data_IF_505303051558
#
_entry.id   IF_505303051558
#
_cell.length_a   1.000
_cell.length_b   1.000
_cell.length_c   1.000
_cell.angle_alpha   90.00
_cell.angle_beta   90.00
_cell.angle_gamma   90.00
#
_symmetry.space_group_name_H-M   'P 1'
#
loop_
_entity.id
_entity.type
_entity.pdbx_description
1 polymer ?
#
# COMPACT_ATOMS: atom_id res chain seq x y z
N UNK A 1 -0.58 20.94 0.76
CA UNK A 1 -1.59 20.76 1.08
C UNK A 1 -2.12 19.19 1.14
N UNK A 2 -2.87 18.46 2.44
CA UNK A 2 -2.49 17.35 2.23
C UNK A 2 -4.36 16.86 2.88
N UNK A 3 -4.71 16.11 1.63
CA UNK A 3 -6.38 15.33 2.12
C UNK A 3 -5.97 13.63 1.68
N UNK A 4 -7.30 12.83 2.34
CA UNK A 4 -6.97 11.39 2.14
C UNK A 4 -8.47 11.04 1.78
N UNK A 5 -8.44 9.93 1.06
CA UNK A 5 -9.93 9.09 0.95
C UNK A 5 -9.77 7.79 1.04
N UNK A 6 -10.79 7.17 1.46
CA UNK A 6 -10.70 5.34 1.39
C UNK A 6 -11.35 5.22 -0.25
N UNK A 7 -10.92 3.88 -0.73
CA UNK A 7 -11.08 3.24 -1.86
C UNK A 7 -11.69 1.57 -1.32
N UNK A 8 -12.75 1.27 -1.40
CA UNK A 8 -13.51 0.08 -1.05
C UNK A 8 -13.68 -0.82 -2.49
N UNK A 9 -13.83 -2.02 -2.52
CA UNK A 9 -13.77 -2.82 -3.33
C UNK A 9 -15.38 -2.85 -4.09
N UNK A 10 -15.24 -2.75 -5.26
CA UNK A 10 -16.21 -2.81 -5.93
C UNK A 10 -17.36 -3.57 -5.65
N UNK A 11 -17.05 -4.59 -5.37
CA UNK A 11 -18.01 -6.06 -5.04
C UNK A 11 -17.07 -6.34 -4.13
N UNK A 12 -17.37 -6.91 -2.58
CA UNK A 12 -16.72 -7.50 -1.46
C UNK A 12 -16.57 -9.02 -1.88
N UNK A 13 -15.33 -9.58 -1.96
CA UNK A 13 -14.99 -10.83 -2.33
C UNK A 13 -14.26 -11.45 -1.26
N UNK A 14 -13.35 -10.73 -0.25
CA UNK A 14 -12.98 -11.44 0.98
C UNK A 14 -13.79 -12.82 1.67
N UNK A 15 -14.44 -12.68 1.40
CA UNK A 15 -16.25 -13.58 2.38
C UNK A 15 -15.11 -13.76 3.80
N UNK A 16 -14.39 -13.06 4.57
CA UNK A 16 -13.84 -13.62 5.70
C UNK A 16 -12.66 -14.99 5.78
N UNK A 17 -12.47 -15.07 4.72
CA UNK A 17 -11.31 -15.66 4.11
C UNK A 17 -10.02 -15.63 4.74
N UNK A 18 -8.94 -16.96 5.77
CA UNK A 18 -8.47 -16.33 5.92
C UNK A 18 -6.97 -17.15 5.19
N UNK A 19 -5.86 -16.56 5.22
CA UNK A 19 -4.64 -17.01 4.84
C UNK A 19 -3.79 -17.04 5.91
N UNK A 20 -3.59 -18.57 6.32
CA UNK A 20 -2.27 -19.15 7.62
C UNK A 20 -1.06 -18.39 6.55
N UNK A 21 0.16 -17.29 7.29
CA UNK A 21 1.22 -17.36 6.61
C UNK A 21 2.45 -18.03 7.28
N UNK A 22 3.07 -19.02 6.46
CA UNK A 22 4.05 -19.76 7.01
C UNK A 22 5.00 -18.96 8.02
N UNK A 23 5.86 -19.53 8.41
CA UNK A 23 7.07 -19.23 9.15
C UNK A 23 7.71 -18.61 8.11
N UNK A 24 8.28 -19.10 7.13
CA UNK A 24 9.13 -18.14 5.81
C UNK A 24 8.51 -16.75 5.17
N UNK A 25 7.11 -16.71 5.32
CA UNK A 25 6.40 -15.67 4.88
C UNK A 25 6.85 -14.71 5.99
N UNK A 26 7.18 -14.53 7.14
CA UNK A 26 7.13 -13.69 8.32
C UNK A 26 8.60 -13.52 8.15
N UNK A 27 9.83 -14.30 7.74
CA UNK A 27 10.97 -13.55 7.41
C UNK A 27 11.18 -12.28 6.68
N UNK A 28 10.50 -12.65 5.17
CA UNK A 28 10.14 -11.26 4.52
C UNK A 28 8.91 -10.58 4.49
N UNK A 29 8.32 -10.14 5.70
CA UNK A 29 8.38 -8.95 6.65
C UNK A 29 9.18 -7.41 6.63
N UNK A 30 9.54 -7.51 5.12
CA UNK A 30 10.12 -6.79 4.17
C UNK A 30 9.37 -5.62 3.97
N UNK A 31 9.13 -4.40 3.95
CA UNK A 31 8.16 -3.45 3.52
C UNK A 31 8.62 -3.02 1.74
N UNK A 32 8.03 -3.89 1.13
CA UNK A 32 8.27 -2.94 -0.07
C UNK A 32 7.50 -1.49 -0.16
N UNK A 33 8.51 -0.84 -0.39
CA UNK A 33 8.04 0.71 -1.20
C UNK A 33 8.53 0.69 -2.92
N UNK A 34 6.79 1.03 -3.67
CA UNK A 34 7.59 1.16 -5.05
C UNK A 34 6.86 2.53 -5.09
N UNK A 35 7.81 3.11 -6.22
CA UNK A 35 7.69 4.84 -6.68
C UNK A 35 7.24 4.71 -8.18
N UNK A 36 5.92 5.23 -8.37
CA UNK A 36 5.94 5.56 -10.08
C UNK A 36 5.98 6.93 -10.27
N UNK A 37 6.34 7.65 -11.86
CA UNK A 37 6.51 8.76 -11.17
C UNK A 37 5.90 9.26 -13.15
N UNK A 38 4.81 9.91 -13.14
CA UNK A 38 4.08 10.12 -13.94
C UNK A 38 4.36 11.69 -14.83
N UNK A 39 4.58 11.72 -15.78
CA UNK A 39 4.68 13.09 -16.43
C UNK A 39 3.30 13.45 -16.71
N UNK A 40 2.64 12.87 -16.37
CA UNK A 40 1.03 13.89 -16.76
C UNK A 40 -0.12 13.38 -15.23
N UNK A 41 -1.02 14.65 -15.65
CA UNK A 41 -2.23 14.45 -14.60
C UNK A 41 -2.89 13.14 -14.24
N UNK A 42 -3.20 12.76 -12.83
CA UNK A 42 -4.03 11.51 -12.79
C UNK A 42 -5.19 11.93 -12.61
N UNK A 43 -5.86 11.58 -13.12
CA UNK A 43 -7.56 11.32 -12.95
C UNK A 43 -8.01 10.61 -11.45
N UNK A 44 -7.99 11.57 -10.58
CA UNK A 44 -8.25 10.77 -9.08
C UNK A 44 -9.89 10.12 -9.30
N UNK A 45 -10.62 10.33 -9.93
CA UNK A 45 -11.49 9.56 -10.04
C UNK A 45 -11.55 8.66 -10.64
N UNK A 46 -10.95 8.51 -12.38
CA UNK A 46 -11.01 7.39 -12.63
C UNK A 46 -9.36 6.39 -11.93
N UNK A 47 -9.06 6.57 -10.99
CA UNK A 47 -7.91 6.14 -10.53
C UNK A 47 -8.86 5.00 -9.04
N UNK A 48 -9.77 5.77 -8.33
CA UNK A 48 -10.44 5.21 -7.51
C UNK A 48 -11.41 4.38 -8.28
N UNK A 49 -11.95 4.43 -9.38
CA UNK A 49 -12.55 3.32 -10.05
C UNK A 49 -12.01 2.19 -10.53
N UNK A 50 -10.78 2.47 -11.11
CA UNK A 50 -9.45 1.35 -11.62
C UNK A 50 -9.34 0.59 -9.91
N UNK A 51 -9.05 1.18 -9.26
CA UNK A 51 -8.34 0.55 -8.12
C UNK A 51 -9.78 -0.30 -7.24
N UNK A 52 -10.79 0.30 -7.15
CA UNK A 52 -12.23 -0.39 -6.58
C UNK A 52 -12.46 -1.61 -7.48
N UNK A 53 -12.42 -1.78 -8.83
CA UNK A 53 -12.36 -2.70 -9.07
C UNK A 53 -11.59 -4.04 -9.49
N UNK A 54 -9.83 -3.44 -9.32
CA UNK A 54 -8.91 -4.61 -8.66
C UNK A 54 -8.69 -5.35 -7.74
N UNK A 55 -9.39 -3.73 -6.46
CA UNK A 55 -9.36 -4.73 -4.99
C UNK A 55 -10.70 -5.61 -4.90
N UNK A 56 -11.57 -5.96 -6.17
CA UNK A 56 -12.27 -7.35 -6.26
C UNK A 56 -11.78 -8.28 -6.65
N UNK A 57 -10.60 -8.37 -7.38
CA UNK A 57 -9.90 -9.25 -8.19
C UNK A 57 -8.70 -9.74 -6.90
N UNK A 58 -8.39 -9.10 -6.04
CA UNK A 58 -7.29 -8.86 -5.05
C UNK A 58 -7.83 -8.80 -3.84
N UNK A 59 -8.82 -9.69 -2.93
CA UNK A 59 -9.39 -9.60 -1.52
C UNK A 59 -8.23 -9.86 -0.53
N UNK A 60 -7.41 -9.93 -0.63
CA UNK A 60 -6.49 -10.15 -0.04
C UNK A 60 -5.29 -9.12 0.54
N UNK A 61 -5.39 -7.32 -0.61
CA UNK A 61 -4.81 -6.41 -0.25
C UNK A 61 -5.68 -5.77 0.19
N UNK A 62 -7.30 -6.03 0.85
CA UNK A 62 -8.52 -5.31 1.13
C UNK A 62 -8.55 -5.94 2.44
N UNK A 63 -7.29 -7.26 3.54
CA UNK A 63 -7.47 -7.53 4.18
C UNK A 63 -6.70 -7.06 5.43
N UNK A 64 -6.66 -7.41 6.39
CA UNK A 64 -5.64 -7.14 7.78
C UNK A 64 -4.76 -8.45 8.06
N UNK A 65 -3.99 -8.09 8.54
CA UNK A 65 -2.72 -8.85 9.27
C UNK A 65 -3.49 -9.21 10.25
N UNK A 66 -3.25 -10.34 11.15
CA UNK A 66 -3.95 -11.28 12.22
C UNK A 66 -2.98 -11.30 12.87
N UNK A 67 -2.80 -11.47 14.34
CA UNK A 67 -1.74 -12.45 15.33
C UNK A 67 -2.65 -13.22 16.20
N UNK A 68 -2.77 -14.67 15.71
CA UNK A 68 -4.09 -15.25 16.57
C UNK A 68 -3.19 -16.46 17.39
N UNK A 69 -3.65 -16.60 19.01
CA UNK A 69 -3.05 -16.58 20.20
C UNK A 69 -1.01 -16.72 20.02
N UNK A 70 -0.81 -15.29 19.81
CA UNK A 70 0.48 -15.04 19.86
C UNK A 70 1.44 -15.79 18.79
N UNK A 71 1.05 -16.32 17.90
CA UNK A 71 1.70 -17.64 17.66
C UNK A 71 1.44 -17.62 15.78
N UNK A 72 0.08 -18.02 15.45
CA UNK A 72 0.04 -17.35 13.98
C UNK A 72 -0.32 -16.06 13.76
N UNK A 73 0.33 -15.62 12.20
CA UNK A 73 0.65 -14.69 11.31
C UNK A 73 -0.67 -15.15 10.35
N UNK A 74 -2.22 -14.32 10.43
CA UNK A 74 -3.25 -14.78 9.79
C UNK A 74 -3.34 -13.92 8.68
N UNK A 75 -3.66 -13.65 7.75
CA UNK A 75 -4.42 -12.50 6.61
C UNK A 75 -5.64 -12.64 6.83
N UNK A 76 -6.50 -11.82 7.00
CA UNK A 76 -8.13 -11.94 6.76
C UNK A 76 -8.87 -11.52 6.31
N UNK A 77 -9.37 -11.68 4.60
CA UNK A 77 -9.73 -10.90 3.70
C UNK A 77 -11.31 -10.69 4.48
N UNK A 78 -10.99 -9.08 4.91
CA UNK A 78 -12.02 -8.98 5.72
C UNK A 78 -12.81 -7.73 4.68
N UNK A 79 -12.46 -7.14 3.22
CA UNK A 79 -13.61 -6.39 2.36
C UNK A 79 -12.85 -4.94 3.34
N UNK A 80 -11.84 -4.47 3.45
CA UNK A 80 -11.69 -3.23 4.31
C UNK A 80 -11.32 -2.40 3.41
N UNK A 81 -11.65 -1.20 3.10
CA UNK A 81 -11.68 0.35 2.48
C UNK A 81 -9.56 0.28 2.66
N UNK A 82 -8.85 0.99 1.32
CA UNK A 82 -7.69 1.21 1.93
C UNK A 82 -7.47 2.83 1.82
N UNK A 83 -6.65 3.20 2.55
CA UNK A 83 -6.49 4.46 2.40
C UNK A 83 -5.34 5.26 1.20
N UNK A 84 -5.93 6.44 0.79
CA UNK A 84 -5.21 7.10 -0.17
C UNK A 84 -4.65 8.55 -0.16
N UNK A 85 -3.59 9.02 0.76
CA UNK A 85 -3.04 10.23 0.87
C UNK A 85 -2.80 10.90 -0.27
N UNK A 86 -3.60 12.11 -0.62
CA UNK A 86 -2.89 12.83 -1.65
C UNK A 86 -2.08 13.97 -0.62
N UNK A 87 -1.19 14.32 -1.69
CA UNK A 87 -0.42 15.74 -1.33
C UNK A 87 0.14 16.34 -2.61
N UNK A 88 -0.09 17.70 -2.16
CA UNK A 88 -0.01 18.72 -3.09
C UNK A 88 1.05 19.12 -2.55
N UNK A 89 2.25 19.39 -3.69
CA UNK A 89 3.83 19.62 -3.24
C UNK A 89 4.16 20.87 -3.88
N UNK A 90 4.47 21.85 -3.36
CA UNK A 90 5.03 23.27 -3.75
C UNK A 90 6.41 23.51 -3.80
N UNK A 91 7.29 22.81 -2.80
CA UNK A 91 8.17 23.08 -2.34
C UNK A 91 9.35 22.50 -3.41
N UNK A 92 9.18 21.43 -3.86
CA UNK A 92 9.64 20.89 -5.12
C UNK A 92 9.77 21.09 -5.90
N UNK A 93 10.85 21.25 -6.99
CA UNK A 93 11.01 21.78 -8.40
C UNK A 93 10.40 20.54 -9.45
N UNK A 94 11.10 19.60 -9.05
CA UNK A 94 10.67 18.34 -9.71
C UNK A 94 11.55 16.91 -9.15
N UNK A 95 10.87 15.84 -9.27
CA UNK A 95 11.30 14.75 -9.01
C UNK A 95 12.34 14.58 -9.42
N UNK A 96 13.24 13.99 -7.83
CA UNK A 96 14.67 13.72 -7.78
C UNK A 96 15.12 13.01 -8.53
N UNK A 97 14.55 11.93 -8.93
CA UNK A 97 15.45 10.51 -9.68
C UNK A 97 14.93 10.13 -11.21
N UNK A 98 15.76 10.46 -12.00
CA UNK A 98 15.46 10.59 -13.82
C UNK A 98 13.94 8.68 -14.28
N UNK A 99 14.01 8.39 -12.88
CA UNK A 99 12.83 7.36 -13.01
C UNK A 99 12.04 6.44 -12.43
N UNK A 100 11.38 5.64 -12.57
CA UNK A 100 10.56 4.71 -11.68
C UNK A 100 11.40 3.48 -10.46
N UNK A 101 11.35 3.96 -9.29
CA UNK A 101 12.73 3.00 -8.32
C UNK A 101 11.96 1.99 -7.83
N UNK A 102 12.21 0.82 -8.00
CA UNK A 102 11.61 0.22 -6.35
C UNK A 102 12.86 0.41 -6.01
N UNK A 103 12.49 0.44 -5.10
CA UNK A 103 13.95 1.39 -3.37
C UNK A 103 13.73 0.60 -2.24
N UNK A 104 14.62 -0.24 -1.76
CA UNK A 104 14.78 -0.91 -0.73
C UNK A 104 14.92 0.14 0.54
N UNK A 105 13.89 0.01 1.53
CA UNK A 105 13.47 0.74 3.36
C UNK A 105 15.07 1.46 3.45
N UNK A 106 15.65 1.47 3.13
CA UNK A 106 17.13 2.18 3.79
C UNK A 106 17.50 3.12 3.13
N UNK A 107 16.77 3.68 1.85
CA UNK A 107 17.34 4.99 0.95
C UNK A 107 16.79 5.90 1.93
N UNK A 108 17.51 7.06 1.91
CA UNK A 108 17.32 8.66 3.00
C UNK A 108 16.21 9.45 1.88
N UNK A 109 16.16 9.37 1.03
CA UNK A 109 15.36 10.10 0.09
C UNK A 109 13.86 10.15 -0.07
N UNK A 110 13.66 8.81 0.72
CA UNK A 110 11.66 8.63 0.90
C UNK A 110 10.93 8.95 1.69
N UNK A 111 11.67 9.41 2.95
CA UNK A 111 10.37 9.33 4.00
C UNK A 111 9.34 10.46 4.27
N UNK A 112 9.88 11.56 3.09
CA UNK A 112 8.58 12.65 2.40
C UNK A 112 7.54 12.89 2.12
N UNK A 113 8.00 11.17 1.13
CA UNK A 113 6.78 10.46 0.24
C UNK A 113 6.40 9.26 0.29
N UNK A 114 6.85 8.56 1.69
CA UNK A 114 6.03 7.49 1.72
C UNK A 114 5.24 7.48 2.84
N UNK A 115 3.95 7.05 2.92
CA UNK A 115 3.52 7.10 4.30
C UNK A 115 3.64 5.72 4.61
N UNK A 116 4.36 5.51 5.90
CA UNK A 116 5.37 4.48 6.24
C UNK A 116 3.90 3.30 6.70
N UNK A 117 4.03 1.90 6.22
CA UNK A 117 3.18 0.98 7.20
C UNK A 117 4.23 0.88 8.46
N UNK A 118 3.09 0.50 9.46
CA UNK A 118 4.01 0.44 10.70
C UNK A 118 4.17 -0.97 11.11
N UNK A 119 5.44 -1.77 10.32
CA UNK A 119 5.41 -3.08 10.77
C UNK A 119 5.68 -3.62 12.38
N UNK A 120 6.10 -2.68 12.96
CA UNK A 120 5.83 -2.74 14.29
C UNK A 120 5.00 -3.04 15.56
N UNK A 121 3.70 -2.70 14.78
CA UNK A 121 2.43 -3.23 15.19
C UNK A 121 2.24 -4.52 15.50
N UNK A 122 2.46 -5.38 14.28
CA UNK A 122 2.73 -6.86 14.46
C UNK A 122 2.95 -7.78 15.39
N UNK A 123 3.91 -7.45 16.21
CA UNK A 123 4.21 -7.95 17.49
C UNK A 123 3.70 -7.34 18.17
N UNK A 124 2.37 -6.24 18.39
CA UNK A 124 1.68 -6.59 19.58
C UNK A 124 0.49 -6.80 19.27
N UNK A 125 0.08 -7.47 18.67
CA UNK A 125 -1.93 -8.25 18.69
C UNK A 125 -2.55 -7.03 18.51
N UNK A 126 -2.26 -6.09 17.87
CA UNK A 126 -3.69 -5.17 17.43
C UNK A 126 -3.00 -4.27 16.04
N UNK A 127 -2.93 -5.37 14.95
CA UNK A 127 -3.13 -4.76 13.57
C UNK A 127 -4.06 -3.99 12.97
N UNK A 128 -5.07 -3.76 13.21
CA UNK A 128 -6.00 -2.93 12.34
C UNK A 128 -4.89 -1.94 11.22
N UNK A 129 -3.93 -2.31 10.98
CA UNK A 129 -3.17 -1.74 9.81
C UNK A 129 -3.32 -1.95 8.54
N UNK A 130 -3.64 -1.14 7.06
CA UNK A 130 -3.83 -2.07 6.60
C UNK A 130 -2.46 -2.38 5.45
N UNK A 131 -3.12 -3.55 4.93
CA UNK A 131 -1.64 -4.19 4.52
C UNK A 131 -1.28 -3.47 2.48
N UNK A 132 -1.67 -2.53 2.14
CA UNK A 132 -1.42 -1.29 1.41
C UNK A 132 -1.69 -0.03 1.95
N UNK A 133 -0.48 0.73 1.19
CA UNK A 133 -1.35 1.89 1.37
C UNK A 133 -0.84 2.70 0.56
N UNK A 134 -1.61 3.42 -0.38
CA UNK A 134 -0.93 4.52 -1.63
C UNK A 134 -0.91 5.83 -1.27
N UNK A 135 0.16 6.68 -1.84
CA UNK A 135 0.58 8.19 -1.43
C UNK A 135 0.40 8.53 -2.63
N UNK A 136 -0.47 9.57 -3.55
CA UNK A 136 -0.37 10.54 -4.77
C UNK A 136 0.42 11.54 -4.20
N UNK A 137 1.25 12.27 -4.87
CA UNK A 137 1.99 13.32 -4.83
C UNK A 137 1.99 14.16 -5.79
N UNK A 138 1.34 15.43 -5.79
CA UNK A 138 1.29 16.00 -7.24
C UNK A 138 2.46 17.09 -6.99
N UNK A 139 3.43 17.26 -7.66
CA UNK A 139 4.69 18.36 -8.02
C UNK A 139 4.26 19.76 -8.93
N UNK A 140 3.99 20.62 -8.33
CA UNK A 140 3.47 21.82 -8.90
C UNK A 140 4.00 22.28 -10.10
N UNK A 141 5.18 22.26 -9.71
CA UNK A 141 6.45 23.21 -10.23
C UNK A 141 6.73 22.54 -11.57
N UNK A 142 7.01 20.76 -11.77
CA UNK A 142 6.95 20.15 -12.92
C UNK A 142 6.08 19.92 -13.19
N UNK A 143 4.99 19.59 -12.41
CA UNK A 143 3.73 19.06 -12.81
C UNK A 143 3.41 17.37 -13.22
N UNK A 144 4.42 17.30 -12.42
CA UNK A 144 4.68 15.61 -12.01
C UNK A 144 3.54 15.44 -11.32
N UNK A 145 3.33 13.94 -11.69
CA UNK A 145 2.45 13.03 -10.29
C UNK A 145 3.72 11.95 -9.74
N UNK A 146 3.71 11.71 -8.58
CA UNK A 146 4.12 10.68 -8.04
C UNK A 146 3.16 10.00 -7.24
N UNK A 147 3.13 8.45 -7.71
CA UNK A 147 2.52 7.42 -6.75
C UNK A 147 3.50 6.47 -5.91
N UNK A 148 3.31 6.37 -4.70
CA UNK A 148 4.03 5.69 -4.14
C UNK A 148 3.12 4.64 -3.17
N UNK A 149 3.43 3.21 -3.40
CA UNK A 149 2.73 2.30 -2.48
C UNK A 149 3.62 1.75 -1.69
N UNK A 150 3.08 1.32 -0.37
CA UNK A 150 4.10 0.63 0.12
C UNK A 150 2.97 -0.56 0.88
N UNK A 151 3.70 -1.86 0.45
CA UNK A 151 3.27 -3.05 0.42
C UNK A 151 3.73 -3.66 1.76
N UNK A 152 3.37 -4.81 2.65
CA UNK A 152 3.71 -5.34 3.75
C UNK A 152 3.93 -6.88 3.32
N UNK A 153 3.36 -7.42 1.98
CA UNK A 153 3.11 -9.29 2.01
C UNK A 153 3.90 -8.69 0.26
N UNK A 154 4.62 -9.78 0.34
CA UNK A 154 5.40 -10.37 -0.98
C UNK A 154 4.91 -10.83 -1.66
N UNK A 155 4.54 -10.81 -3.24
CA UNK A 155 3.93 -11.40 -3.94
C UNK A 155 3.81 -13.05 -4.34
N UNK A 156 4.80 -13.66 -3.83
CA UNK A 156 5.34 -14.74 -3.51
C UNK A 156 4.09 -15.52 -3.34
N UNK A 157 3.03 -14.98 -1.95
CA UNK A 157 1.68 -16.02 -1.40
C UNK A 157 0.75 -16.88 -3.06
N UNK A 158 1.41 -16.13 -3.78
CA UNK A 158 0.80 -17.37 -5.08
C UNK A 158 1.02 -18.45 -4.48
N UNK A 159 1.56 -19.33 -3.76
CA UNK A 159 1.53 -20.75 -3.56
C UNK A 159 1.00 -21.66 -2.73
N UNK A 160 -0.50 -21.00 -2.28
CA UNK A 160 -1.12 -22.23 -1.67
C UNK A 160 -2.81 -22.39 -2.00
N UNK A 161 -2.57 -23.72 -2.92
CA UNK A 161 -4.11 -23.90 -2.71
C UNK A 161 -4.04 -25.84 -2.26
#
# INVERSE_FOLDING_TARGET
MTSSFMVSSSTPTGNNRRIELAAMDLWILGRINNVFVYPSEINIDQLKDALSRTLSLWPFVVGRTILENDQHHIIEMCDNPIPITLVINNDLKEWSLDSNVIVEANNKLFPIFIDEVQVTKFFNNSSDEPLVHFKLTHIVQSNEWCETNAEQIDDDCTFYR
#
